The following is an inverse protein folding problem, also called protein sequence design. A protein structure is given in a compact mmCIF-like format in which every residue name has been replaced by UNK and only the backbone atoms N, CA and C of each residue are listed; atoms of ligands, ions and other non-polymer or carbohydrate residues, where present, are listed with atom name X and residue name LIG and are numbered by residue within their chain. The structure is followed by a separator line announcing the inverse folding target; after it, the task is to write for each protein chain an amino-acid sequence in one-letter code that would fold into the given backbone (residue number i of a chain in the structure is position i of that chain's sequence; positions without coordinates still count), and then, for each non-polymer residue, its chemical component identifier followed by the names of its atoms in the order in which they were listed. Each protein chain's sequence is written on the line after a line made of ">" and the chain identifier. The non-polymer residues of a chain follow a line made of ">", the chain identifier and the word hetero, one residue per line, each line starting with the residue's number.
data_IF_571663371947
#
_entry.id   IF_571663371947
#
_cell.length_a   1.000
_cell.length_b   1.000
_cell.length_c   1.000
_cell.angle_alpha   90.00
_cell.angle_beta   90.00
_cell.angle_gamma   90.00
#
_symmetry.space_group_name_H-M   'P 1'
#
loop_
_entity.id
_entity.type
_entity.pdbx_description
1 polymer ?
#
# COMPACT_ATOMS: atom_id res chain seq x y z
N UNK A 1 -2.33 -25.72 13.91
CA UNK A 1 -0.79 -24.91 13.45
C UNK A 1 -0.11 -23.92 14.76
N UNK A 2 0.99 -24.40 15.59
CA UNK A 2 1.66 -23.87 16.04
C UNK A 2 1.16 -21.93 15.94
N UNK A 3 1.11 -21.53 16.41
CA UNK A 3 0.89 -19.73 16.71
C UNK A 3 2.19 -18.80 16.73
N UNK A 4 2.53 -18.20 15.69
CA UNK A 4 4.06 -17.41 15.86
C UNK A 4 3.60 -16.66 17.59
N UNK A 5 4.72 -16.86 18.64
CA UNK A 5 4.84 -16.29 19.19
C UNK A 5 4.93 -14.38 18.92
N UNK A 6 3.88 -13.82 19.49
CA UNK A 6 3.62 -12.40 18.99
C UNK A 6 5.10 -11.61 19.77
N UNK A 7 5.96 -11.91 20.22
CA UNK A 7 7.42 -11.26 19.83
C UNK A 7 8.22 -11.55 18.77
N UNK A 8 8.35 -13.00 18.80
CA UNK A 8 8.55 -12.88 16.72
C UNK A 8 7.84 -12.54 15.79
N UNK A 9 6.70 -11.86 15.77
CA UNK A 9 5.73 -11.38 15.02
C UNK A 9 6.04 -10.01 14.95
N UNK A 10 6.53 -9.22 15.76
CA UNK A 10 6.99 -8.05 15.98
C UNK A 10 8.16 -7.69 15.35
N UNK A 11 9.31 -8.55 15.70
CA UNK A 11 10.58 -8.60 14.90
C UNK A 11 10.38 -8.96 13.77
N UNK A 12 9.48 -10.02 13.25
CA UNK A 12 9.32 -10.02 11.55
C UNK A 12 9.13 -8.81 10.91
N UNK A 13 7.76 -7.99 11.40
CA UNK A 13 7.43 -7.11 11.10
C UNK A 13 8.37 -5.84 11.42
N UNK A 14 9.27 -5.46 12.28
CA UNK A 14 10.52 -4.51 12.15
C UNK A 14 11.65 -5.09 10.78
N UNK A 15 11.79 -6.32 10.75
CA UNK A 15 12.54 -6.42 9.57
C UNK A 15 12.08 -6.45 8.59
N UNK A 16 11.07 -6.78 8.16
CA UNK A 16 9.69 -5.71 7.17
C UNK A 16 10.11 -4.50 6.84
N UNK A 17 10.32 -4.08 7.76
CA UNK A 17 9.76 -2.47 7.75
C UNK A 17 11.43 -1.45 7.45
N UNK A 18 12.35 -2.49 7.91
CA UNK A 18 13.80 -1.73 7.83
C UNK A 18 14.17 -1.58 6.77
N UNK A 19 13.52 -2.33 5.40
CA UNK A 19 14.63 -2.01 3.82
C UNK A 19 13.46 -2.27 3.35
N UNK A 20 13.19 -1.72 2.31
CA UNK A 20 12.51 -1.26 1.22
C UNK A 20 12.29 -2.79 0.27
N UNK A 21 13.90 -3.53 0.08
CA UNK A 21 13.74 -4.85 -0.25
C UNK A 21 13.52 -5.72 0.19
N UNK A 22 12.99 -5.85 1.87
CA UNK A 22 12.62 -7.11 2.38
C UNK A 22 11.09 -6.98 2.11
N UNK A 23 10.25 -5.83 1.68
CA UNK A 23 9.46 -5.74 1.68
C UNK A 23 8.88 -6.55 0.01
N UNK A 24 9.98 -7.02 -0.67
CA UNK A 24 9.40 -7.52 -1.83
C UNK A 24 10.15 -9.09 -1.75
N UNK A 25 10.39 -9.55 -0.44
CA UNK A 25 10.59 -11.04 -0.26
C UNK A 25 8.86 -11.72 0.11
N UNK A 26 8.64 -12.64 -0.86
CA UNK A 26 7.39 -13.67 -0.56
C UNK A 26 7.81 -14.38 0.69
N UNK A 27 6.66 -14.28 1.08
CA UNK A 27 6.29 -14.32 2.79
C UNK A 27 6.64 -15.96 3.31
N UNK A 28 6.84 -17.14 1.76
CA UNK A 28 7.62 -18.19 1.80
C UNK A 28 8.66 -18.37 1.72
N UNK A 29 9.74 -16.96 1.63
CA UNK A 29 11.16 -16.87 1.82
C UNK A 29 11.66 -16.30 2.85
N UNK A 30 11.20 -15.96 3.76
CA UNK A 30 11.44 -15.13 4.81
C UNK A 30 12.30 -16.03 5.74
N UNK A 31 11.53 -17.19 6.20
CA UNK A 31 12.50 -18.39 6.73
C UNK A 31 14.20 -18.63 6.08
N UNK A 32 14.25 -18.27 5.08
CA UNK A 32 15.01 -18.63 4.22
C UNK A 32 16.35 -17.42 3.88
N UNK A 33 15.85 -15.98 3.86
CA UNK A 33 16.71 -14.88 4.02
C UNK A 33 17.09 -14.39 5.06
N UNK A 34 16.05 -14.40 6.19
CA UNK A 34 16.21 -13.97 7.35
C UNK A 34 16.06 -14.94 8.58
N UNK A 35 17.11 -15.89 8.10
CA UNK A 35 16.71 -16.95 9.30
C UNK A 35 17.17 -16.66 10.80
N UNK A 36 17.49 -15.40 11.15
CA UNK A 36 17.54 -15.13 12.24
C UNK A 36 15.80 -14.67 13.29
N UNK A 37 15.05 -14.96 12.48
CA UNK A 37 14.11 -14.64 12.66
C UNK A 37 13.04 -16.00 13.19
N UNK A 38 13.83 -17.08 13.08
CA UNK A 38 13.81 -18.07 13.53
C UNK A 38 12.40 -19.06 13.05
N UNK A 39 11.91 -18.17 11.99
CA UNK A 39 10.37 -19.12 11.42
C UNK A 39 10.64 -20.56 10.68
N UNK A 40 11.22 -20.98 10.56
CA UNK A 40 11.94 -21.98 9.75
C UNK A 40 10.97 -23.54 9.84
N UNK A 41 10.17 -23.15 10.92
CA UNK A 41 9.72 -24.35 11.72
C UNK A 41 8.20 -23.82 11.37
N UNK A 42 7.42 -22.34 11.13
CA UNK A 42 5.93 -21.96 10.71
C UNK A 42 5.86 -22.47 8.82
N UNK A 43 4.64 -22.71 8.80
CA UNK A 43 3.98 -22.89 7.48
C UNK A 43 3.59 -21.69 7.13
N UNK A 44 3.83 -20.90 5.62
CA UNK A 44 3.60 -19.92 5.28
C UNK A 44 1.96 -19.32 5.74
N UNK A 45 1.04 -20.50 5.92
CA UNK A 45 -0.19 -19.62 6.69
C UNK A 45 0.15 -19.56 7.99
N UNK A 46 0.82 -19.64 9.00
CA UNK A 46 0.81 -18.93 9.94
C UNK A 46 1.94 -17.55 10.00
N UNK A 47 2.77 -17.77 9.32
CA UNK A 47 3.42 -16.46 8.61
C UNK A 47 2.49 -15.37 8.40
N UNK A 48 1.90 -15.64 6.80
CA UNK A 48 1.16 -14.62 6.78
C UNK A 48 -0.04 -14.48 8.05
N UNK A 49 -0.54 -15.15 8.64
CA UNK A 49 -1.92 -14.68 9.41
C UNK A 49 -0.91 -13.89 10.44
N UNK A 50 0.49 -13.75 11.10
CA UNK A 50 1.25 -13.33 12.03
C UNK A 50 1.48 -12.03 11.46
N UNK A 51 1.51 -11.95 9.95
CA UNK A 51 1.61 -10.48 9.11
C UNK A 51 0.59 -9.23 9.50
N UNK A 52 -0.86 -10.48 9.04
CA UNK A 52 -2.43 -9.57 8.99
C UNK A 52 -2.16 -9.17 10.29
N UNK A 53 -1.83 -10.06 11.59
CA UNK A 53 -1.96 -9.25 12.60
C UNK A 53 -1.91 -7.80 13.00
N UNK A 54 -0.72 -8.06 12.46
CA UNK A 54 0.14 -6.21 13.21
C UNK A 54 -0.49 -5.35 11.64
N UNK A 55 -1.07 -5.68 10.62
CA UNK A 55 -1.66 -4.91 9.81
C UNK A 55 -0.71 -4.90 8.71
N UNK A 56 0.44 -5.68 8.36
CA UNK A 56 1.60 -6.21 7.39
C UNK A 56 0.77 -6.81 6.47
N UNK A 57 0.08 -6.10 5.19
CA UNK A 57 -1.04 -6.99 4.34
C UNK A 57 0.35 -6.65 2.97
N UNK A 58 -0.24 -7.80 1.98
CA UNK A 58 0.97 -7.93 0.89
C UNK A 58 -0.03 -7.26 0.09
N UNK A 59 0.77 -6.16 -1.08
CA UNK A 59 -0.14 -5.82 -2.14
C UNK A 59 -0.53 -6.53 -2.96
N UNK A 60 -1.77 -6.92 -3.57
CA UNK A 60 -2.14 -7.44 -5.23
C UNK A 60 -2.29 -6.59 -6.11
N UNK A 61 -1.61 -7.01 -7.22
CA UNK A 61 -1.77 -5.78 -8.26
C UNK A 61 -2.98 -6.16 -8.44
N UNK A 62 -3.92 -5.29 -9.08
CA UNK A 62 -5.09 -5.42 -9.54
C UNK A 62 -4.94 -6.42 -10.83
N UNK A 63 -5.57 -7.42 -11.16
CA UNK A 63 -5.20 -8.25 -12.24
C UNK A 63 -5.95 -7.15 -13.27
N UNK A 64 -4.78 -6.68 -14.16
CA UNK A 64 -5.25 -5.29 -14.95
C UNK A 64 -5.74 -6.09 -16.13
N UNK A 65 -6.86 -6.02 -16.61
CA UNK A 65 -7.82 -6.60 -17.21
C UNK A 65 -8.88 -5.58 -17.66
N UNK A 66 -8.30 -4.11 -18.30
CA UNK A 66 -8.94 -3.33 -18.61
C UNK A 66 -9.82 -3.68 -19.82
N UNK A 67 -11.64 -3.35 -19.38
CA UNK A 67 -12.66 -3.27 -20.40
C UNK A 67 -12.18 -3.06 -21.38
N UNK A 68 -11.99 -3.87 -22.61
CA UNK A 68 -11.56 -3.10 -23.98
C UNK A 68 -12.71 -2.82 -24.66
N UNK A 69 -14.10 -3.39 -24.43
CA UNK A 69 -15.17 -2.49 -25.33
C UNK A 69 -15.15 -0.87 -25.77
N UNK A 70 -15.48 -1.26 -27.00
CA UNK A 70 -15.74 0.20 -27.76
C UNK A 70 -16.43 1.72 -26.83
N UNK A 71 -17.48 1.28 -26.28
CA UNK A 71 -18.16 2.26 -24.98
C UNK A 71 -17.03 2.79 -24.53
N UNK A 72 -16.16 1.34 -23.25
CA UNK A 72 -15.39 1.86 -22.16
C UNK A 72 -14.04 2.68 -23.03
N UNK A 73 -13.32 2.28 -23.94
CA UNK A 73 -12.88 3.31 -24.71
C UNK A 73 -12.79 4.97 -25.03
N UNK A 74 -14.27 4.78 -25.72
CA UNK A 74 -14.84 6.07 -26.13
C UNK A 74 -15.08 7.16 -24.66
N UNK A 75 -15.20 6.60 -23.32
CA UNK A 75 -15.73 6.64 -22.01
C UNK A 75 -14.11 7.49 -22.03
N UNK A 76 -13.50 6.72 -22.18
CA UNK A 76 -12.07 7.10 -21.27
C UNK A 76 -11.18 8.46 -22.34
N UNK A 77 -11.58 8.16 -23.62
CA UNK A 77 -11.25 9.50 -24.54
C UNK A 77 -11.97 10.66 -24.21
N UNK A 78 -12.97 10.62 -23.92
CA UNK A 78 -13.86 11.75 -23.89
C UNK A 78 -13.03 12.37 -22.33
N UNK A 79 -12.85 11.54 -21.10
CA UNK A 79 -12.58 11.83 -19.98
C UNK A 79 -11.49 12.23 -20.04
N UNK A 80 -10.23 11.73 -20.95
CA UNK A 80 -8.95 12.29 -21.06
C UNK A 80 -9.33 13.79 -22.14
N UNK A 81 -9.56 14.05 -22.82
CA UNK A 81 -9.90 15.05 -23.69
C UNK A 81 -10.46 16.51 -22.71
N UNK A 82 -11.26 16.17 -22.38
CA UNK A 82 -12.13 17.03 -20.67
C UNK A 82 -11.24 17.58 -19.62
N UNK A 83 -10.36 16.19 -19.11
CA UNK A 83 -9.24 16.23 -18.41
C UNK A 83 -8.06 17.41 -18.84
N UNK A 84 -7.79 17.26 -19.88
CA UNK A 84 -6.73 18.62 -20.67
C UNK A 84 -7.17 19.24 -20.53
N UNK A 85 -8.42 20.45 -20.22
CA UNK A 85 -8.95 21.68 -19.71
C UNK A 85 -9.03 22.10 -18.54
N UNK A 86 -8.42 21.46 -17.78
CA UNK A 86 -8.33 21.65 -16.53
C UNK A 86 -7.31 22.19 -15.80
N UNK A 87 -7.54 23.38 -15.33
CA UNK A 87 -6.80 24.07 -14.36
C UNK A 87 -5.66 23.24 -13.22
N UNK A 88 -4.58 24.26 -12.98
CA UNK A 88 -4.41 23.07 -11.58
C UNK A 88 -5.12 23.73 -10.20
N UNK A 89 -5.82 24.79 -10.28
CA UNK A 89 -6.58 24.74 -9.23
C UNK A 89 -7.72 23.20 -8.89
N UNK A 90 -8.13 23.05 -10.31
CA UNK A 90 -8.98 21.91 -10.43
C UNK A 90 -8.50 20.89 -9.80
N UNK A 91 -7.49 20.51 -10.06
CA UNK A 91 -6.89 19.09 -9.91
C UNK A 91 -6.43 19.13 -7.66
N UNK A 92 -5.78 20.30 -7.74
CA UNK A 92 -5.77 20.39 -6.12
C UNK A 92 -7.26 19.89 -5.25
N UNK A 93 -8.36 20.56 -5.79
CA UNK A 93 -9.66 20.30 -4.95
C UNK A 93 -10.30 18.83 -5.39
N UNK A 94 -9.39 18.11 -5.73
CA UNK A 94 -10.14 17.15 -6.09
C UNK A 94 -9.20 15.80 -4.97
N UNK A 95 -10.74 14.97 -4.86
CA UNK A 95 -10.72 13.79 -3.76
C UNK A 95 -10.47 12.57 -4.39
N UNK A 96 -9.56 11.68 -4.34
CA UNK A 96 -9.45 10.51 -5.07
C UNK A 96 -9.82 9.37 -4.22
N UNK A 97 -10.56 8.32 -3.96
CA UNK A 97 -10.81 7.40 -2.87
C UNK A 97 -10.81 6.15 -4.40
N UNK A 98 -10.14 4.86 -3.94
CA UNK A 98 -10.44 3.74 -4.37
C UNK A 98 -9.99 2.10 -3.55
N UNK A 99 -10.15 1.20 -3.54
CA UNK A 99 -10.53 0.21 -2.69
C UNK A 99 -9.35 -0.77 -2.88
N UNK A 100 -8.33 -1.43 -2.12
CA UNK A 100 -6.88 -2.16 -2.35
C UNK A 100 -7.20 -3.00 -1.50
N UNK A 101 -7.56 -4.84 -1.97
CA UNK A 101 -7.56 -5.57 -1.41
C UNK A 101 -6.09 -5.93 -0.34
N UNK A 102 -5.84 -5.98 0.72
CA UNK A 102 -4.91 -6.33 1.58
C UNK A 102 -4.49 -7.93 1.18
N UNK A 103 -4.31 -8.68 0.15
CA UNK A 103 -4.02 -10.02 0.44
C UNK A 103 -2.91 -10.68 -0.64
N UNK A 104 -1.78 -10.50 -0.42
CA UNK A 104 -0.42 -11.31 -1.23
C UNK A 104 0.56 -10.88 -1.92
N UNK A 105 0.99 -9.46 -2.32
CA UNK A 105 2.15 -8.51 -2.48
C UNK A 105 3.41 -7.62 -1.78
N UNK A 106 3.98 -7.12 -2.69
CA UNK A 106 4.88 -6.58 -1.18
C UNK A 106 4.61 -5.71 -0.05
N UNK A 107 4.78 -5.99 1.03
CA UNK A 107 4.39 -5.93 2.44
C UNK A 107 4.83 -4.49 2.80
N UNK A 108 3.68 -3.81 3.14
CA UNK A 108 3.85 -2.22 3.25
C UNK A 108 2.65 -1.93 4.60
N UNK A 109 2.78 -1.19 4.90
CA UNK A 109 1.75 -0.38 6.27
C UNK A 109 0.82 0.49 5.05
N UNK A 110 -0.79 -0.14 5.06
CA UNK A 110 -1.74 0.96 4.60
C UNK A 110 -1.95 1.91 5.19
N UNK A 111 -1.42 3.53 4.94
CA UNK A 111 -2.08 4.29 5.55
C UNK A 111 -3.17 4.64 5.18
N UNK A 112 -4.27 4.03 6.10
CA UNK A 112 -5.58 4.91 6.00
C UNK A 112 -5.73 6.42 6.25
N UNK A 113 -5.10 7.36 5.25
CA UNK A 113 -5.80 9.05 5.60
C UNK A 113 -6.74 9.53 5.96
N UNK A 114 -7.70 8.77 7.52
CA UNK A 114 -8.90 9.20 7.59
C UNK A 114 -8.55 10.73 7.90
N UNK A 115 -9.62 11.47 7.67
CA UNK A 115 -9.82 12.58 7.75
C UNK A 115 -9.69 12.84 9.32
N UNK A 116 -8.84 12.94 10.20
CA UNK A 116 -9.05 12.98 11.60
C UNK A 116 -9.32 14.47 11.72
N UNK A 117 -10.50 14.69 12.78
CA UNK A 117 -10.59 16.19 13.37
C UNK A 117 -9.66 16.67 13.70
N UNK A 118 -9.22 17.96 12.96
CA UNK A 118 -8.13 18.75 13.08
C UNK A 118 -8.37 20.32 12.64
N UNK A 119 -8.10 21.43 12.71
CA UNK A 119 -8.39 22.77 12.24
C UNK A 119 -8.52 22.52 10.78
N UNK A 120 -9.39 23.00 9.83
CA UNK A 120 -9.87 22.80 8.96
C UNK A 120 -8.89 23.83 7.40
N UNK A 121 -7.89 24.66 8.08
CA UNK A 121 -6.89 25.38 7.75
C UNK A 121 -5.41 24.36 7.64
N UNK A 122 -5.29 23.33 8.78
CA UNK A 122 -4.20 22.63 8.73
C UNK A 122 -4.48 21.39 7.54
N UNK A 123 -5.26 20.63 7.64
CA UNK A 123 -5.62 20.01 6.91
C UNK A 123 -5.59 20.57 4.93
N UNK A 124 -6.19 21.51 4.85
CA UNK A 124 -6.12 22.28 3.42
C UNK A 124 -4.28 22.68 2.93
N UNK A 125 -3.58 22.88 4.26
CA UNK A 125 -2.57 23.48 4.01
C UNK A 125 -1.21 22.44 4.22
N UNK A 126 -1.98 21.24 4.24
CA UNK A 126 -0.93 19.69 4.41
C UNK A 126 -0.52 19.65 2.90
N UNK A 127 -1.10 19.78 1.99
CA UNK A 127 -0.26 19.34 0.65
C UNK A 127 0.30 20.51 -0.06
N UNK A 128 0.45 21.84 0.75
CA UNK A 128 0.88 22.77 0.06
C UNK A 128 2.24 22.79 0.56
N UNK A 129 2.57 22.31 1.97
CA UNK A 129 3.73 21.95 2.42
C UNK A 129 4.62 22.06 1.84
N UNK A 130 5.89 22.37 2.11
CA UNK A 130 7.64 22.40 0.94
C UNK A 130 7.99 20.85 0.98
N UNK A 131 7.53 19.88 2.30
CA UNK A 131 8.14 18.63 2.02
C UNK A 131 7.09 17.47 1.34
N UNK A 132 5.79 18.21 1.23
CA UNK A 132 5.00 17.36 0.45
C UNK A 132 5.25 18.04 -1.27
N UNK A 133 5.97 18.96 -1.63
CA UNK A 133 6.55 19.43 -2.96
C UNK A 133 7.54 19.40 -3.87
N UNK A 134 8.42 18.31 -2.99
CA UNK A 134 9.76 18.07 -3.20
C UNK A 134 9.21 16.50 -4.59
N UNK A 135 9.94 17.42 -5.89
CA UNK A 135 10.27 16.12 -6.79
C UNK A 135 11.59 15.80 -6.03
N UNK A 136 11.75 14.49 -5.61
CA UNK A 136 13.04 13.49 -6.04
C UNK A 136 13.16 13.89 -7.42
N UNK A 137 14.51 14.18 -7.14
CA UNK A 137 15.83 14.62 -9.00
C UNK A 137 15.84 13.35 -9.17
#
# INVERSE_FOLDING_TARGET
>A
MPRIPDQEVRQMVTWLLSDPANRRVKLSNIPSVAPELELRNHGKTAIQKASISQGCGCRTSKKNTFSISYAHRQMRLGFVRWGRTWNRERLYQQVYSDEVWTHGGAIGRNFVTVLVEGDKQDILLDRYRPECLTRSH
#
